data_IF_057477934931
#
_entry.id   IF_057477934931
#
_cell.length_a   1.000
_cell.length_b   1.000
_cell.length_c   1.000
_cell.angle_alpha   90.00
_cell.angle_beta   90.00
_cell.angle_gamma   90.00
#
_symmetry.space_group_name_H-M   'P 1'
#
loop_
_entity.id
_entity.type
_entity.pdbx_description
1 polymer ?
#
# COMPACT_ATOMS: atom_id res chain seq x y z
N UNK A 1 19.49 -1.26 -16.61
CA UNK A 1 18.84 -2.57 -16.63
C UNK A 1 17.36 -3.00 -17.03
N UNK A 2 17.79 -3.72 -17.65
CA UNK A 2 15.83 -4.44 -18.03
C UNK A 2 14.96 -4.65 -17.04
N UNK A 3 15.36 -5.10 -15.91
CA UNK A 3 14.43 -5.63 -15.35
C UNK A 3 13.84 -3.98 -13.81
N UNK A 4 12.56 -3.90 -13.81
CA UNK A 4 12.28 -2.82 -13.16
C UNK A 4 12.72 -2.82 -11.63
N UNK A 5 13.10 -1.63 -11.12
CA UNK A 5 13.57 -1.48 -9.80
C UNK A 5 12.81 -1.01 -8.79
N UNK A 6 12.30 -1.97 -8.00
CA UNK A 6 11.50 -2.64 -6.47
C UNK A 6 11.64 -1.30 -5.97
N UNK A 7 13.42 -0.60 -5.99
CA UNK A 7 12.75 0.49 -4.80
C UNK A 7 12.31 1.36 -5.31
N UNK A 8 12.76 1.78 -6.62
CA UNK A 8 11.85 2.89 -7.19
C UNK A 8 10.26 2.75 -7.97
N UNK A 9 9.83 1.63 -7.42
CA UNK A 9 8.13 1.46 -7.50
C UNK A 9 7.90 1.57 -6.63
N UNK A 10 8.50 1.42 -5.32
CA UNK A 10 7.70 1.61 -4.24
C UNK A 10 8.11 3.20 -3.88
N UNK A 11 9.30 3.61 -4.02
CA UNK A 11 9.10 5.09 -3.43
C UNK A 11 8.43 6.02 -4.04
N UNK A 12 8.29 5.62 -5.60
CA UNK A 12 7.07 5.92 -6.24
C UNK A 12 5.60 5.85 -6.43
N UNK A 13 5.10 5.13 -5.60
CA UNK A 13 3.56 4.50 -4.91
C UNK A 13 3.49 3.73 -6.36
N UNK A 14 4.13 2.69 -7.13
CA UNK A 14 3.42 1.95 -8.07
C UNK A 14 3.61 0.62 -7.75
N UNK A 15 2.07 0.18 -7.40
CA UNK A 15 1.49 -0.84 -6.90
C UNK A 15 1.64 -2.23 -7.69
N UNK A 16 1.91 -3.76 -6.91
CA UNK A 16 2.49 -4.35 -7.90
C UNK A 16 0.65 -5.66 -7.64
N UNK A 17 0.20 -6.28 -9.04
CA UNK A 17 -0.72 -7.12 -8.51
C UNK A 17 0.01 -8.61 -7.73
N UNK A 18 -0.62 -8.95 -6.91
CA UNK A 18 -0.65 -10.27 -6.23
C UNK A 18 0.40 -10.05 -5.01
N UNK A 19 0.81 -9.13 -4.58
CA UNK A 19 1.65 -8.18 -3.19
C UNK A 19 0.66 -7.29 -2.64
N UNK A 20 1.08 -5.84 -3.01
CA UNK A 20 -0.06 -4.79 -2.88
C UNK A 20 -1.00 -4.91 -3.31
N UNK A 21 -2.07 -5.71 -4.76
CA UNK A 21 -3.09 -5.49 -4.83
C UNK A 21 -3.46 -7.20 -5.16
N UNK A 22 -4.72 -7.92 -4.10
CA UNK A 22 -4.80 -9.15 -4.67
C UNK A 22 -5.62 -9.07 -4.93
N UNK A 23 -6.49 -10.48 -5.22
CA UNK A 23 -8.27 -11.06 -5.25
C UNK A 23 -9.46 -10.46 -4.31
N UNK A 24 -8.60 -9.93 -3.24
CA UNK A 24 -9.81 -9.79 -2.01
C UNK A 24 -9.89 -8.06 -1.54
N UNK A 25 -9.02 -7.61 -2.81
CA UNK A 25 -8.69 -6.01 -2.63
C UNK A 25 -9.64 -5.49 -3.73
N UNK A 26 -10.60 -4.22 -3.27
CA UNK A 26 -11.29 -3.62 -4.41
C UNK A 26 -10.48 -1.70 -4.39
N UNK A 27 -11.01 -1.44 -5.72
CA UNK A 27 -10.51 0.21 -5.79
C UNK A 27 -9.98 1.05 -4.05
N UNK A 28 -11.37 0.84 -3.75
CA UNK A 28 -10.93 1.78 -1.94
C UNK A 28 -10.24 1.21 -1.24
N UNK A 29 -10.33 0.17 -1.23
CA UNK A 29 -8.64 -0.45 -0.20
C UNK A 29 -7.48 0.56 -0.68
N UNK A 30 -7.16 0.39 -1.71
CA UNK A 30 -6.09 0.89 -2.74
C UNK A 30 -6.22 2.57 -2.98
N UNK A 31 -7.15 3.22 -2.33
CA UNK A 31 -7.25 4.77 -2.56
C UNK A 31 -7.34 5.00 -3.63
N UNK A 32 -8.10 4.12 -4.77
CA UNK A 32 -8.35 4.17 -6.40
C UNK A 32 -9.69 4.53 -6.56
N UNK A 33 -10.52 4.67 -5.70
CA UNK A 33 -12.29 5.40 -6.29
C UNK A 33 -12.25 6.36 -7.14
N UNK A 34 -11.10 7.07 -7.47
CA UNK A 34 -11.45 8.27 -8.83
C UNK A 34 -11.17 7.48 -10.31
N UNK A 35 -10.75 6.08 -10.45
CA UNK A 35 -10.45 5.05 -11.17
C UNK A 35 -11.90 4.42 -11.82
N UNK A 36 -12.85 4.81 -10.97
CA UNK A 36 -14.15 4.45 -10.99
C UNK A 36 -15.32 5.03 -11.88
N UNK A 37 -15.49 4.97 -12.69
CA UNK A 37 -16.60 5.85 -13.38
C UNK A 37 -17.76 5.23 -13.49
N UNK A 38 -18.72 5.70 -12.18
CA UNK A 38 -20.32 5.02 -11.84
C UNK A 38 -21.22 5.46 -12.97
N UNK A 39 -21.16 6.22 -13.49
CA UNK A 39 -22.07 7.36 -14.63
C UNK A 39 -22.11 6.89 -16.21
N UNK A 40 -21.11 6.16 -16.49
CA UNK A 40 -21.16 5.18 -17.36
C UNK A 40 -22.57 4.24 -18.11
N UNK A 41 -22.33 4.55 -18.98
CA UNK A 41 -23.98 3.54 -19.33
C UNK A 41 -23.71 1.60 -19.49
N UNK A 42 -22.88 1.34 -19.66
CA UNK A 42 -22.35 0.24 -19.34
C UNK A 42 -22.60 -0.22 -17.92
N UNK A 43 -23.17 -1.28 -17.54
CA UNK A 43 -23.21 -2.39 -16.47
C UNK A 43 -21.68 -3.34 -16.73
N UNK A 44 -20.61 -2.27 -15.83
CA UNK A 44 -19.11 -3.36 -15.95
C UNK A 44 -19.78 -4.32 -14.72
N UNK A 45 -18.77 -5.75 -14.79
CA UNK A 45 -18.36 -6.49 -14.09
C UNK A 45 -18.16 -6.19 -12.22
N UNK A 46 -18.53 -6.53 -11.15
CA UNK A 46 -18.68 -5.55 -10.24
C UNK A 46 -19.32 -4.56 -9.85
N UNK A 47 -19.83 -3.33 -10.68
CA UNK A 47 -20.22 -2.18 -10.39
C UNK A 47 -21.38 -2.22 -9.44
N UNK A 48 -22.35 -3.32 -9.33
CA UNK A 48 -23.02 -3.09 -7.84
C UNK A 48 -22.72 -3.29 -6.67
N UNK A 49 -21.56 -4.32 -6.82
CA UNK A 49 -20.50 -4.37 -5.72
C UNK A 49 -20.36 -3.21 -5.10
N UNK A 50 -19.38 -2.80 -5.72
CA UNK A 50 -18.34 -1.43 -6.04
C UNK A 50 -19.34 -0.08 -5.48
N UNK A 51 -20.42 -0.09 -5.98
CA UNK A 51 -21.59 0.73 -5.53
C UNK A 51 -22.14 0.65 -4.02
N UNK A 52 -21.74 -1.02 -3.58
CA UNK A 52 -22.27 -0.88 -2.01
C UNK A 52 -21.32 -0.84 -1.49
N UNK A 53 -20.03 -1.21 -1.83
CA UNK A 53 -19.09 -0.63 -0.91
C UNK A 53 -18.44 0.75 -1.20
N UNK A 54 -19.07 1.30 -1.84
CA UNK A 54 -18.87 3.21 -1.69
C UNK A 54 -20.14 3.45 -0.79
N UNK A 55 -21.00 3.01 -0.48
CA UNK A 55 -21.84 3.17 0.48
C UNK A 55 -21.57 2.89 2.00
N UNK A 56 -20.97 1.44 2.19
CA UNK A 56 -20.92 1.05 3.03
C UNK A 56 -19.46 1.30 3.69
N UNK A 57 -18.28 2.00 3.09
CA UNK A 57 -16.93 2.30 3.30
C UNK A 57 -16.12 1.36 3.41
N UNK A 58 -15.13 0.93 2.57
CA UNK A 58 -13.64 -0.47 2.79
C UNK A 58 -13.57 -0.02 4.26
N UNK A 59 -13.47 -1.33 4.97
CA UNK A 59 -13.13 -1.96 6.29
C UNK A 59 -11.35 -1.51 6.19
N UNK A 60 -10.73 -1.69 4.96
CA UNK A 60 -9.41 -2.17 4.97
C UNK A 60 -8.94 -0.45 4.06
N UNK A 61 -7.37 -0.15 4.53
CA UNK A 61 -7.08 0.23 3.36
C UNK A 61 -5.47 0.14 3.30
N UNK A 62 -4.93 0.57 2.18
CA UNK A 62 -3.59 0.86 1.65
C UNK A 62 -2.95 1.73 2.08
N UNK A 63 -1.64 1.80 2.99
CA UNK A 63 -1.35 2.55 3.39
C UNK A 63 0.73 2.48 3.31
N UNK A 64 1.13 3.67 3.21
CA UNK A 64 2.79 3.64 3.11
C UNK A 64 2.87 3.44 4.46
N UNK A 65 3.97 2.57 4.97
CA UNK A 65 5.20 2.25 5.93
C UNK A 65 6.24 2.86 6.14
N UNK A 66 6.59 3.14 6.94
CA UNK A 66 8.27 3.28 7.70
C UNK A 66 8.33 2.18 8.59
N UNK A 67 9.42 0.73 8.53
CA UNK A 67 9.89 -0.03 9.24
C UNK A 67 11.07 0.21 9.98
N UNK A 68 11.17 0.20 11.15
CA UNK A 68 12.03 0.44 12.18
C UNK A 68 13.47 -0.58 12.25
N UNK A 69 14.63 0.12 12.29
CA UNK A 69 15.99 -0.72 12.69
C UNK A 69 15.62 -1.57 11.50
N UNK A 70 16.73 -3.12 11.75
CA UNK A 70 17.33 -2.99 10.50
C UNK A 70 15.74 -3.98 9.52
N UNK A 71 16.32 -4.04 8.15
CA UNK A 71 15.61 -4.68 7.38
C UNK A 71 16.27 -6.15 7.33
N UNK A 72 15.21 -6.99 7.38
CA UNK A 72 15.84 -9.07 7.13
C UNK A 72 16.20 -8.77 5.60
N UNK A 73 17.53 -9.60 5.36
CA UNK A 73 18.25 -9.47 4.00
C UNK A 73 17.17 -10.11 2.67
N UNK A 74 17.11 -9.31 1.67
CA UNK A 74 16.09 -9.38 0.67
C UNK A 74 14.72 -8.65 0.70
N UNK A 75 13.72 -9.37 -0.10
CA UNK A 75 12.61 -8.66 -0.15
C UNK A 75 11.54 -9.77 0.77
N UNK A 76 10.66 -9.21 1.49
CA UNK A 76 9.58 -10.09 2.02
C UNK A 76 9.06 -11.01 0.87
N UNK A 77 9.36 -12.28 0.85
CA UNK A 77 8.42 -13.03 -0.32
C UNK A 77 7.65 -13.74 0.58
N UNK A 78 6.85 -13.09 1.60
CA UNK A 78 5.49 -13.32 1.80
C UNK A 78 4.99 -12.77 2.53
N UNK A 79 3.71 -12.38 2.97
CA UNK A 79 2.88 -11.00 3.68
C UNK A 79 3.24 -11.29 5.01
N UNK A 80 4.01 -10.11 5.76
CA UNK A 80 4.02 -10.05 7.39
C UNK A 80 3.55 -9.53 8.16
N UNK A 81 2.32 -10.29 9.37
CA UNK A 81 1.84 -9.88 9.82
C UNK A 81 1.77 -8.63 10.70
N UNK A 82 0.61 -7.62 10.55
CA UNK A 82 0.83 -6.57 11.19
C UNK A 82 -0.09 -6.23 12.16
N UNK A 83 0.41 -6.08 13.25
CA UNK A 83 -0.60 -6.03 14.54
C UNK A 83 -0.72 -4.38 15.71
N UNK A 84 -1.68 -4.35 15.98
CA UNK A 84 -1.75 -3.30 16.96
C UNK A 84 -1.77 -3.83 18.56
N UNK A 85 -0.93 -3.42 19.17
CA UNK A 85 -1.16 -4.20 20.87
C UNK A 85 -1.37 -5.59 20.98
N UNK A 86 -0.35 -6.38 20.20
CA UNK A 86 -0.46 -8.05 20.12
C UNK A 86 -1.76 -8.50 19.17
N UNK A 87 -2.88 -7.56 18.74
CA UNK A 87 -3.89 -8.01 17.70
C UNK A 87 -3.54 -8.01 16.25
N UNK A 88 -3.97 -8.69 15.45
CA UNK A 88 -3.69 -8.65 14.01
C UNK A 88 -4.38 -7.68 13.33
N UNK A 89 -4.11 -6.69 12.30
CA UNK A 89 -4.55 -5.74 12.11
C UNK A 89 -4.34 -6.02 10.67
N UNK A 90 -3.54 -6.29 9.90
CA UNK A 90 -3.48 -6.67 8.83
C UNK A 90 -2.03 -7.43 8.26
N UNK A 91 -1.60 -6.85 6.94
CA UNK A 91 0.03 -6.93 6.83
C UNK A 91 0.72 -6.52 5.94
N UNK A 92 1.93 -6.35 5.74
CA UNK A 92 2.94 -6.01 4.93
C UNK A 92 2.79 -6.58 3.89
N UNK A 93 3.00 -5.58 2.60
CA UNK A 93 2.62 -6.73 1.03
C UNK A 93 4.17 -6.40 0.92
N UNK A 94 4.57 -5.49 0.68
CA UNK A 94 5.76 -4.84 0.53
C UNK A 94 6.91 -4.04 1.26
N UNK A 95 8.10 -4.46 1.19
CA UNK A 95 9.21 -3.52 2.26
C UNK A 95 10.68 -3.35 1.41
N UNK A 96 11.22 -2.41 1.49
CA UNK A 96 12.11 -1.97 0.64
C UNK A 96 13.37 -1.40 1.47
N UNK A 97 14.83 -1.04 1.27
CA UNK A 97 15.51 -0.23 2.05
C UNK A 97 15.62 1.13 0.90
N UNK A 98 15.39 1.93 0.73
CA UNK A 98 15.51 3.10 0.08
C UNK A 98 16.61 4.21 0.09
N UNK A 99 17.94 3.84 -0.01
CA UNK A 99 19.28 4.73 0.01
C UNK A 99 18.84 6.30 -0.41
N UNK A 100 17.90 6.28 -0.87
CA UNK A 100 17.86 7.93 -1.15
C UNK A 100 17.42 9.03 0.05
N UNK A 101 16.21 8.18 0.97
CA UNK A 101 15.35 8.43 2.48
C UNK A 101 15.96 7.88 3.20
N UNK A 102 16.96 7.17 2.98
CA UNK A 102 17.47 6.39 4.15
C UNK A 102 17.20 5.59 5.22
N UNK A 103 15.56 5.61 4.43
CA UNK A 103 14.86 4.18 5.35
C UNK A 103 14.32 3.22 4.99
N UNK A 104 13.40 2.83 5.74
CA UNK A 104 13.06 1.04 5.23
C UNK A 104 11.31 1.53 5.09
N UNK A 105 10.85 1.54 3.84
CA UNK A 105 9.75 1.67 3.30
C UNK A 105 8.69 0.70 2.47
N UNK A 106 7.74 1.12 2.44
CA UNK A 106 6.61 -0.29 2.16
C UNK A 106 5.20 0.53 1.87
N UNK A 107 4.46 -0.87 1.55
CA UNK A 107 3.04 -0.55 1.96
C UNK A 107 2.64 -1.76 2.85
N UNK A 108 1.15 -1.34 3.28
CA UNK A 108 0.46 -2.50 4.20
C UNK A 108 -0.94 -2.37 4.13
N UNK A 109 -1.31 -3.42 3.92
CA UNK A 109 -2.87 -3.21 3.82
C UNK A 109 -3.12 -3.77 5.13
N UNK A 110 -3.97 -2.50 5.89
CA UNK A 110 -4.33 -2.66 7.18
C UNK A 110 -6.31 -2.33 7.38
N UNK A 111 -6.37 -2.52 8.83
CA UNK A 111 -7.88 -1.88 9.19
C UNK A 111 -7.81 -0.35 8.61
N UNK A 112 -8.91 0.11 8.32
CA UNK A 112 -9.44 1.38 8.52
C UNK A 112 -9.23 2.15 9.94
N UNK A 113 -9.33 2.12 10.92
CA UNK A 113 -9.05 2.29 11.71
C UNK A 113 -7.72 2.67 11.99
N UNK A 114 -6.45 1.81 11.20
CA UNK A 114 -5.18 1.80 11.53
C UNK A 114 -4.36 2.74 10.46
N UNK A 115 -5.17 3.25 9.85
CA UNK A 115 -5.08 3.69 8.51
C UNK A 115 -4.09 5.56 8.48
N UNK A 116 -3.99 5.74 9.53
CA UNK A 116 -3.86 7.38 10.08
C UNK A 116 -2.47 7.60 10.00
N UNK A 117 -1.93 8.17 9.40
CA UNK A 117 -0.71 8.53 9.07
C UNK A 117 -0.19 9.02 10.40
N UNK A 118 1.16 8.60 10.78
CA UNK A 118 1.74 8.68 12.63
C UNK A 118 1.08 7.71 13.16
N UNK A 119 0.60 6.83 12.90
CA UNK A 119 0.21 5.52 13.55
C UNK A 119 1.50 4.13 13.86
N UNK A 120 1.65 3.96 14.94
CA UNK A 120 2.62 3.38 15.38
C UNK A 120 1.91 1.80 15.58
N UNK A 121 2.58 0.75 14.81
CA UNK A 121 1.93 -0.50 15.09
C UNK A 121 3.69 -1.56 14.82
N UNK A 122 3.05 -2.93 14.93
CA UNK A 122 4.33 -3.44 14.97
C UNK A 122 4.17 -4.99 13.85
N UNK A 123 5.11 -5.69 13.49
CA UNK A 123 5.07 -6.82 12.40
C UNK A 123 5.88 -7.72 13.28
N UNK A 124 5.70 -9.29 12.95
CA UNK A 124 6.36 -9.96 13.19
C UNK A 124 7.49 -10.37 11.76
N UNK A 125 8.85 -10.33 11.48
CA UNK A 125 9.52 -10.38 10.77
C UNK A 125 10.50 -11.83 10.93
N UNK A 126 11.09 -12.38 9.87
CA UNK A 126 12.44 -13.45 10.27
C UNK A 126 13.13 -13.17 11.10
N UNK A 127 13.87 -11.69 11.17
CA UNK A 127 14.48 -11.80 11.94
C UNK A 127 14.18 -10.81 13.55
N UNK A 128 12.67 -11.18 14.39
CA UNK A 128 12.17 -10.69 15.48
C UNK A 128 11.17 -9.55 15.07
N UNK A 129 10.52 -8.84 15.94
CA UNK A 129 9.14 -7.81 16.09
C UNK A 129 10.02 -7.02 15.65
N UNK A 130 9.20 -6.09 15.05
CA UNK A 130 9.68 -5.09 14.49
C UNK A 130 8.63 -3.64 14.88
N UNK A 131 8.82 -2.37 14.77
CA UNK A 131 8.05 -1.45 15.19
C UNK A 131 7.78 -0.81 13.37
N UNK A 132 6.83 -0.07 13.39
CA UNK A 132 6.42 0.57 11.79
C UNK A 132 5.43 1.65 12.30
N UNK A 133 5.54 2.61 11.35
CA UNK A 133 4.64 3.66 11.54
C UNK A 133 4.01 3.87 10.29
N UNK A 134 3.31 3.81 10.04
CA UNK A 134 2.10 4.61 9.03
C UNK A 134 2.54 5.98 8.06
N UNK A 135 2.83 6.08 6.97
CA UNK A 135 3.32 7.39 5.96
C UNK A 135 2.48 7.88 5.36
N UNK A 136 2.78 9.30 4.52
CA UNK A 136 2.23 9.35 3.19
C UNK A 136 3.08 8.51 2.54
N UNK A 137 2.23 8.93 1.18
CA UNK A 137 3.37 7.98 -0.10
C UNK A 137 2.00 8.72 -1.08
N UNK A 138 3.11 8.70 -2.26
CA UNK A 138 4.18 7.99 -2.63
C UNK A 138 5.19 9.14 -2.18
N UNK A 139 6.60 8.47 -1.74
CA UNK A 139 7.51 9.19 -1.11
C UNK A 139 7.96 10.39 -1.87
N UNK A 140 8.36 10.10 -3.32
CA UNK A 140 8.23 10.80 -4.78
C UNK A 140 7.28 11.15 -5.26
N UNK A 141 6.95 11.84 -6.21
CA UNK A 141 5.89 11.97 -6.60
C UNK A 141 5.85 12.39 -8.46
N UNK A 142 4.89 11.88 -8.11
CA UNK A 142 5.60 11.40 -10.76
C UNK A 142 5.24 12.51 -11.04
N UNK A 143 6.45 12.94 -12.19
CA UNK A 143 7.02 13.80 -12.05
C UNK A 143 5.74 14.27 -13.95
N UNK A 144 4.90 14.99 -13.99
CA UNK A 144 4.06 15.04 -14.74
C UNK A 144 4.63 16.38 -15.65
N UNK A 145 5.21 16.17 -16.24
CA UNK A 145 5.30 17.43 -17.89
C UNK A 145 3.99 17.10 -18.90
N UNK A 146 2.84 17.82 -18.32
CA UNK A 146 2.20 17.72 -19.29
C UNK A 146 2.79 19.81 -20.84
N UNK A 147 3.44 18.41 -21.69
CA UNK A 147 3.39 19.43 -22.66
C UNK A 147 1.80 19.95 -23.22
N UNK A 148 1.66 21.67 -23.02
CA UNK A 148 0.57 22.10 -23.52
C UNK A 148 0.37 21.93 -24.91
N UNK A 149 -0.44 21.33 -25.43
CA UNK A 149 -0.81 21.66 -27.02
C UNK A 149 -1.65 23.23 -27.12
N UNK A 150 -0.80 23.63 -27.88
CA UNK A 150 -1.42 25.04 -27.98
C UNK A 150 -2.50 25.19 -29.04
#
# INVERSE_FOLDING_TARGET
PIAPNTIRSVEGGLLSYVSDITRDDDPFVLGFDWMIDFDQEFDFIGKAALQKIKTDGPKRQLVGIELHGDLPEGSNGEFWEVERGGESTGHITRVVRSPRLEKNIGFANVRVEDAAVGTGLTTQTPSGEKRLTVCEWPWFPAQKKISKIL
#
